data_IF_707332893031
#
_entry.id   IF_707332893031
#
_cell.length_a   1.000
_cell.length_b   1.000
_cell.length_c   1.000
_cell.angle_alpha   90.00
_cell.angle_beta   90.00
_cell.angle_gamma   90.00
#
_symmetry.space_group_name_H-M   'P 1'
#
loop_
_entity.id
_entity.type
_entity.pdbx_description
1 polymer ?
#
# COMPACT_ATOMS: atom_id res chain seq x y z
N UNK A 1 -13.82 -6.79 11.43
CA UNK A 1 -13.88 -5.91 11.83
C UNK A 1 -13.45 -4.52 11.25
N UNK A 2 -13.38 -2.95 10.93
CA UNK A 2 -13.31 -2.35 10.02
C UNK A 2 -12.40 -1.20 11.10
N UNK A 3 -11.92 -0.06 10.05
CA UNK A 3 -11.23 0.82 11.22
C UNK A 3 -11.13 2.24 9.70
N UNK A 4 -11.94 3.09 10.24
CA UNK A 4 -11.91 4.73 10.26
C UNK A 4 -10.97 5.07 10.57
N UNK A 5 -9.60 6.13 10.08
CA UNK A 5 -8.91 6.45 9.65
C UNK A 5 -8.83 7.74 9.10
N UNK A 6 -8.95 8.88 10.25
CA UNK A 6 -8.89 10.48 9.81
C UNK A 6 -7.65 10.95 10.06
N UNK A 7 -6.93 11.77 9.28
CA UNK A 7 -5.77 13.03 9.46
C UNK A 7 -6.26 13.84 9.69
N UNK A 8 -6.23 14.98 10.65
CA UNK A 8 -6.65 16.49 11.04
C UNK A 8 -5.30 16.67 11.23
N UNK A 9 -5.04 18.35 10.59
CA UNK A 9 -3.57 19.12 10.62
C UNK A 9 -3.62 19.39 12.34
N UNK A 10 -4.39 19.18 13.34
CA UNK A 10 -3.98 20.09 14.37
C UNK A 10 -4.48 18.96 15.94
N UNK A 11 -3.81 19.39 16.51
CA UNK A 11 -4.22 18.84 17.73
C UNK A 11 -5.98 19.19 18.31
N UNK A 12 -6.19 20.02 17.88
CA UNK A 12 -6.72 20.67 18.68
C UNK A 12 -7.72 20.33 18.14
N UNK A 13 -8.07 20.07 16.54
CA UNK A 13 -9.37 19.29 15.84
C UNK A 13 -9.42 17.64 15.82
N UNK A 14 -8.17 17.12 15.84
CA UNK A 14 -8.13 15.78 16.80
C UNK A 14 -8.96 15.30 18.04
N UNK A 15 -8.90 16.65 19.08
CA UNK A 15 -9.06 16.22 20.06
C UNK A 15 -10.56 16.93 20.31
N UNK A 16 -11.26 17.78 19.36
CA UNK A 16 -12.53 18.44 19.22
C UNK A 16 -13.57 16.99 18.61
N UNK A 17 -12.54 16.03 17.54
CA UNK A 17 -13.48 15.20 16.97
C UNK A 17 -13.67 13.55 18.55
N UNK A 18 -12.59 14.08 18.64
CA UNK A 18 -12.66 12.54 20.15
C UNK A 18 -13.96 12.96 20.61
N UNK A 19 -13.83 14.51 21.66
CA UNK A 19 -15.44 14.77 22.10
C UNK A 19 -16.43 14.74 21.48
N UNK A 20 -16.43 15.10 20.10
CA UNK A 20 -18.00 14.95 19.54
C UNK A 20 -18.08 13.39 19.33
N UNK A 21 -17.33 12.85 19.08
CA UNK A 21 -17.84 11.07 19.21
C UNK A 21 -17.99 10.91 20.56
N UNK A 22 -17.52 11.06 21.79
CA UNK A 22 -17.61 10.78 23.07
C UNK A 22 -19.38 10.74 23.52
N UNK A 23 -19.11 12.63 22.88
CA UNK A 23 -20.99 13.07 23.19
C UNK A 23 -21.80 12.51 22.58
N UNK A 24 -21.04 11.52 21.15
CA UNK A 24 -22.57 10.69 20.65
C UNK A 24 -22.41 9.34 21.12
N UNK A 25 -21.68 9.23 22.12
CA UNK A 25 -22.03 7.43 23.27
C UNK A 25 -20.80 6.56 22.28
N UNK A 26 -19.66 6.54 21.70
CA UNK A 26 -19.03 6.12 20.71
C UNK A 26 -18.08 5.78 22.13
N UNK A 27 -17.78 4.40 22.07
CA UNK A 27 -16.89 3.69 23.51
C UNK A 27 -15.22 4.53 23.02
N UNK A 28 -14.91 4.61 24.07
CA UNK A 28 -13.32 5.15 23.72
C UNK A 28 -12.45 4.30 23.84
N UNK A 29 -12.52 3.15 24.24
CA UNK A 29 -11.78 1.71 24.13
C UNK A 29 -11.52 2.01 22.40
N UNK A 30 -12.26 2.31 21.62
CA UNK A 30 -12.16 2.00 19.77
C UNK A 30 -11.86 2.81 19.16
N UNK A 31 -11.31 4.15 20.06
CA UNK A 31 -11.07 5.40 19.46
C UNK A 31 -9.65 5.62 20.02
N UNK A 32 -8.66 5.63 19.26
CA UNK A 32 -7.06 5.84 19.16
C UNK A 32 -6.65 7.04 18.52
N UNK A 33 -5.75 8.11 19.53
CA UNK A 33 -5.75 8.99 18.79
C UNK A 33 -3.43 8.95 18.53
N UNK A 34 -2.94 9.49 17.41
CA UNK A 34 -1.81 9.17 17.47
C UNK A 34 -0.99 10.81 17.29
N UNK A 35 -0.18 10.98 17.52
CA UNK A 35 0.55 12.25 16.81
C UNK A 35 1.33 12.12 18.38
N UNK A 36 2.27 13.75 18.23
CA UNK A 36 3.00 14.29 19.23
C UNK A 36 2.21 14.75 20.36
N UNK A 37 2.53 14.12 21.64
CA UNK A 37 2.00 14.24 22.70
C UNK A 37 0.93 13.21 23.06
N UNK A 38 1.06 12.24 21.79
CA UNK A 38 -0.09 10.91 22.52
C UNK A 38 0.95 9.49 21.97
N UNK A 39 0.17 8.21 21.72
CA UNK A 39 0.61 7.04 21.54
C UNK A 39 1.29 7.19 20.28
N UNK A 40 2.74 6.88 20.73
CA UNK A 40 3.91 7.07 19.81
C UNK A 40 3.75 5.83 18.51
N UNK A 41 4.11 5.61 17.23
CA UNK A 41 4.17 5.55 16.12
C UNK A 41 4.22 3.39 16.37
N UNK A 42 4.86 3.53 17.05
CA UNK A 42 5.34 1.67 17.80
C UNK A 42 4.04 0.88 17.96
N UNK A 43 3.05 1.52 17.98
CA UNK A 43 1.56 0.51 18.71
C UNK A 43 0.79 0.93 17.61
N UNK A 44 0.79 1.59 16.10
CA UNK A 44 0.01 1.77 15.22
C UNK A 44 1.05 0.29 13.62
N UNK A 45 0.33 -0.47 14.13
CA UNK A 45 0.22 -1.36 12.75
C UNK A 45 -0.84 -1.84 12.20
N UNK A 46 -0.87 -0.62 10.80
CA UNK A 46 -1.60 -0.32 9.64
C UNK A 46 -0.18 -0.36 8.65
N UNK A 47 -0.74 -1.60 8.22
CA UNK A 47 -0.11 -2.27 7.09
C UNK A 47 0.39 -1.55 6.06
N UNK A 48 1.34 -0.60 5.52
CA UNK A 48 1.81 0.23 4.29
C UNK A 48 1.08 -0.19 3.21
N UNK A 49 0.09 0.04 2.64
CA UNK A 49 -0.61 -0.39 1.30
C UNK A 49 1.11 -0.40 0.29
N UNK A 50 1.64 0.56 0.68
CA UNK A 50 2.79 0.83 -0.40
C UNK A 50 4.13 -0.38 0.30
N UNK A 51 4.28 -0.79 1.12
CA UNK A 51 5.33 -1.59 1.80
C UNK A 51 4.39 -3.20 1.10
N UNK A 52 3.10 -3.16 1.86
CA UNK A 52 2.55 -4.61 0.99
C UNK A 52 2.84 -4.95 0.05
N UNK A 53 1.86 -3.61 -1.39
CA UNK A 53 2.48 -3.75 -2.91
C UNK A 53 4.05 -4.23 -2.72
N UNK A 54 5.32 -3.69 -2.69
CA UNK A 54 6.39 -4.04 -2.69
C UNK A 54 6.61 -5.27 -2.38
N UNK A 55 6.36 -5.69 -1.42
CA UNK A 55 7.01 -7.32 -0.70
C UNK A 55 5.89 -8.44 -1.62
N UNK A 56 4.87 -7.84 -2.36
CA UNK A 56 4.12 -8.94 -3.24
C UNK A 56 4.49 -8.37 -4.37
N UNK A 57 5.18 -7.62 -5.04
CA UNK A 57 5.82 -7.57 -6.19
C UNK A 57 7.30 -8.94 -5.92
N UNK A 58 8.04 -8.31 -4.62
CA UNK A 58 9.23 -9.71 -4.87
C UNK A 58 9.08 -10.90 -4.52
N UNK A 59 8.06 -10.97 -4.08
CA UNK A 59 7.07 -12.13 -3.95
C UNK A 59 6.85 -12.86 -5.29
N UNK A 60 6.11 -12.07 -6.02
CA UNK A 60 5.89 -12.67 -7.53
C UNK A 60 7.16 -12.95 -8.65
N UNK A 61 7.89 -11.84 -8.41
CA UNK A 61 9.18 -11.78 -9.38
C UNK A 61 9.82 -12.76 -8.85
N UNK A 62 9.99 -13.31 -7.88
CA UNK A 62 10.94 -14.34 -7.46
C UNK A 62 10.57 -15.82 -8.47
N UNK A 63 9.18 -15.99 -8.83
CA UNK A 63 8.90 -16.88 -9.69
C UNK A 63 8.21 -16.23 -11.16
N UNK A 64 8.25 -15.25 -11.30
CA UNK A 64 8.04 -14.60 -12.68
C UNK A 64 9.47 -14.13 -13.50
N UNK A 65 10.33 -13.86 -13.14
CA UNK A 65 11.56 -14.13 -13.33
C UNK A 65 12.24 -14.92 -14.18
N UNK A 66 12.96 -16.05 -13.13
CA UNK A 66 13.09 -17.74 -13.57
C UNK A 66 12.18 -17.76 -14.76
N UNK A 67 10.99 -18.30 -14.76
CA UNK A 67 9.43 -18.40 -15.44
C UNK A 67 10.01 -17.09 -16.66
N UNK A 68 10.23 -16.47 -16.78
CA UNK A 68 10.08 -15.43 -17.96
C UNK A 68 11.86 -16.01 -18.65
N UNK A 69 12.71 -16.21 -17.89
CA UNK A 69 14.10 -16.65 -18.65
C UNK A 69 13.49 -17.99 -19.33
N UNK A 70 13.06 -18.84 -18.96
CA UNK A 70 13.05 -20.37 -19.67
C UNK A 70 11.93 -19.62 -20.44
N UNK A 71 10.88 -18.92 -20.07
CA UNK A 71 9.61 -18.71 -21.20
C UNK A 71 10.73 -17.87 -22.70
N UNK A 72 11.41 -17.22 -22.54
CA UNK A 72 11.86 -16.53 -23.51
C UNK A 72 13.10 -17.15 -23.97
N UNK A 73 13.75 -18.47 -23.33
CA UNK A 73 14.56 -19.34 -24.29
C UNK A 73 13.92 -19.99 -25.02
N UNK A 74 12.86 -20.55 -24.51
CA UNK A 74 11.91 -21.28 -25.23
C UNK A 74 11.54 -21.12 -26.09
N UNK A 75 10.62 -19.91 -26.11
CA UNK A 75 10.20 -19.12 -27.19
C UNK A 75 11.40 -19.01 -28.66
N UNK A 76 12.77 -18.70 -28.06
CA UNK A 76 13.63 -18.29 -29.31
C UNK A 76 13.79 -19.32 -29.86
N UNK A 77 14.62 -20.43 -28.95
CA UNK A 77 14.05 -21.89 -29.59
C UNK A 77 13.70 -22.61 -30.65
N UNK A 78 12.48 -22.37 -30.39
CA UNK A 78 10.97 -22.70 -31.10
C UNK A 78 10.95 -21.87 -32.27
N UNK A 79 11.00 -20.44 -32.26
CA UNK A 79 10.52 -19.67 -33.21
C UNK A 79 11.88 -19.60 -34.14
N UNK A 80 13.14 -19.84 -33.42
CA UNK A 80 14.26 -19.62 -34.55
C UNK A 80 14.08 -18.20 -34.93
N UNK A 81 13.81 -17.47 -33.96
CA UNK A 81 14.18 -15.84 -34.18
C UNK A 81 15.78 -15.75 -34.09
N UNK A 82 16.63 -14.96 -35.29
CA UNK A 82 17.79 -14.41 -34.77
C UNK A 82 17.62 -12.43 -34.51
N UNK A 83 17.12 -12.59 -33.61
CA UNK A 83 17.11 -11.23 -33.76
C UNK A 83 18.38 -10.67 -32.99
N UNK A 84 19.70 -11.41 -32.72
CA UNK A 84 20.70 -11.34 -32.63
C UNK A 84 21.70 -11.90 -32.92
N UNK A 85 21.72 -11.97 -34.65
CA UNK A 85 22.79 -12.63 -34.94
C UNK A 85 23.98 -12.97 -34.79
N UNK A 86 24.38 -11.59 -34.47
CA UNK A 86 26.41 -11.91 -33.95
C UNK A 86 26.23 -12.58 -32.71
N UNK A 87 25.33 -13.32 -31.97
CA UNK A 87 25.52 -14.04 -30.65
C UNK A 87 25.63 -14.80 -30.68
N UNK A 88 25.26 -15.70 -32.05
CA UNK A 88 25.24 -16.93 -32.08
C UNK A 88 23.69 -17.79 -31.76
N UNK A 89 23.15 -18.54 -31.94
CA UNK A 89 22.16 -19.27 -31.79
C UNK A 89 21.98 -19.44 -30.14
N UNK A 90 23.19 -20.40 -29.21
CA UNK A 90 23.25 -19.86 -27.73
C UNK A 90 23.50 -18.94 -27.24
N UNK A 91 23.74 -17.63 -28.13
CA UNK A 91 23.72 -16.49 -27.13
C UNK A 91 22.26 -15.39 -27.78
N UNK A 92 21.62 -15.74 -28.54
CA UNK A 92 20.64 -14.85 -28.84
C UNK A 92 19.34 -15.97 -27.95
N UNK A 93 19.36 -17.05 -27.69
CA UNK A 93 18.66 -17.26 -26.93
C UNK A 93 18.53 -16.92 -25.26
N UNK A 94 19.86 -16.93 -25.06
CA UNK A 94 20.21 -16.41 -23.56
C UNK A 94 19.40 -15.24 -23.33
N UNK A 95 19.82 -14.38 -24.36
CA UNK A 95 19.44 -12.68 -24.80
C UNK A 95 18.08 -12.54 -24.89
N UNK A 96 17.54 -13.95 -25.75
CA UNK A 96 15.61 -14.04 -25.69
C UNK A 96 15.10 -14.27 -24.43
N UNK A 97 16.18 -14.42 -22.92
CA UNK A 97 15.39 -15.20 -21.50
C UNK A 97 15.41 -14.13 -21.06
N UNK A 98 16.80 -13.13 -21.31
CA UNK A 98 17.09 -12.35 -20.62
C UNK A 98 15.94 -11.12 -20.94
N UNK A 99 15.44 -10.94 -22.22
CA UNK A 99 14.30 -10.47 -22.56
C UNK A 99 12.95 -11.09 -21.74
N UNK A 100 12.60 -12.29 -21.93
CA UNK A 100 11.58 -12.48 -20.96
C UNK A 100 12.05 -12.66 -19.48
N UNK A 101 12.83 -12.39 -18.75
CA UNK A 101 13.18 -12.31 -17.83
C UNK A 101 12.56 -10.84 -16.48
N UNK A 102 13.02 -9.87 -17.82
CA UNK A 102 12.91 -8.20 -17.86
C UNK A 102 11.46 -8.50 -17.71
N UNK A 103 10.75 -8.84 -19.32
CA UNK A 103 9.52 -8.74 -19.38
C UNK A 103 8.28 -9.60 -17.75
N UNK A 104 8.71 -10.58 -17.29
CA UNK A 104 8.49 -11.34 -15.97
C UNK A 104 8.81 -10.19 -14.71
N UNK A 105 9.56 -9.67 -14.62
CA UNK A 105 9.75 -8.54 -13.68
C UNK A 105 9.11 -7.47 -13.92
N UNK A 106 8.46 -7.04 -15.15
CA UNK A 106 7.42 -6.06 -15.23
C UNK A 106 6.56 -6.44 -15.37
N UNK A 107 6.00 -7.22 -15.43
CA UNK A 107 4.52 -8.16 -15.11
C UNK A 107 4.33 -8.42 -14.04
N UNK A 108 5.39 -8.65 -12.84
CA UNK A 108 4.98 -8.77 -11.72
C UNK A 108 4.59 -7.82 -11.13
N UNK A 109 5.89 -6.34 -11.55
CA UNK A 109 5.22 -5.15 -10.58
C UNK A 109 3.91 -4.66 -11.25
N UNK A 110 3.27 -4.76 -12.11
CA UNK A 110 2.22 -4.46 -12.88
C UNK A 110 1.24 -5.22 -12.13
N UNK A 111 1.08 -6.57 -11.80
CA UNK A 111 0.23 -7.20 -11.23
C UNK A 111 -0.22 -7.39 -9.73
N UNK A 112 1.07 -6.93 -9.14
CA UNK A 112 1.23 -6.45 -7.48
C UNK A 112 0.52 -5.28 -7.31
N UNK A 113 0.42 -4.30 -8.49
CA UNK A 113 0.27 -2.89 -8.15
C UNK A 113 1.65 -2.58 -7.84
N UNK A 114 2.72 -3.33 -7.70
CA UNK A 114 4.12 -2.43 -7.10
C UNK A 114 4.20 -1.07 -7.86
N UNK A 115 4.42 -1.29 -9.64
CA UNK A 115 4.59 0.18 -10.01
C UNK A 115 4.05 1.35 -9.43
N UNK A 116 3.41 1.64 -8.50
CA UNK A 116 2.49 2.75 -7.93
C UNK A 116 3.64 2.91 -6.53
N UNK A 117 3.92 1.99 -6.00
CA UNK A 117 4.87 1.76 -4.65
C UNK A 117 5.99 2.11 -5.50
N UNK A 118 6.92 2.08 -6.37
CA UNK A 118 7.80 1.73 -6.69
C UNK A 118 8.39 3.05 -7.38
N UNK A 119 7.75 3.46 -8.37
CA UNK A 119 7.57 5.11 -9.25
C UNK A 119 7.17 6.24 -8.19
N UNK A 120 6.75 5.91 -7.13
CA UNK A 120 6.48 6.72 -6.30
C UNK A 120 4.80 7.66 -6.89
N UNK A 121 4.29 7.33 -7.41
CA UNK A 121 2.94 7.29 -8.33
C UNK A 121 1.54 7.29 -7.70
N UNK A 122 1.58 6.45 -6.66
CA UNK A 122 0.47 6.45 -5.53
C UNK A 122 0.70 7.73 -4.71
N UNK A 123 -0.11 8.43 -4.15
CA UNK A 123 -0.06 9.41 -3.69
C UNK A 123 -0.04 8.84 -1.64
N UNK A 124 1.29 8.19 -1.27
CA UNK A 124 1.37 7.34 -0.27
C UNK A 124 2.17 8.49 0.80
N UNK A 125 1.26 9.38 1.27
CA UNK A 125 2.32 10.23 2.62
C UNK A 125 1.91 8.97 3.53
N UNK A 126 2.70 8.04 3.63
CA UNK A 126 2.69 6.63 4.84
C UNK A 126 2.21 7.81 5.99
N UNK A 127 1.23 7.18 6.67
CA UNK A 127 1.47 7.36 8.05
C UNK A 127 2.00 8.12 8.83
N UNK A 128 3.02 7.84 8.93
CA UNK A 128 4.36 7.71 9.27
C UNK A 128 5.04 9.01 8.91
N UNK A 129 4.94 9.57 7.62
CA UNK A 129 5.41 10.81 7.43
C UNK A 129 4.55 11.72 7.51
N UNK A 130 3.12 11.50 8.02
CA UNK A 130 2.27 12.32 8.04
C UNK A 130 2.20 12.83 9.55
N UNK A 131 2.81 11.83 10.64
CA UNK A 131 2.86 11.99 11.88
C UNK A 131 3.99 12.84 12.36
N UNK A 132 5.15 12.37 11.25
CA UNK A 132 6.38 13.46 11.40
C UNK A 132 6.43 14.98 10.68
N UNK A 133 4.93 14.84 10.31
CA UNK A 133 5.04 16.48 10.11
C UNK A 133 4.24 17.39 10.98
N UNK A 134 3.99 16.47 11.96
CA UNK A 134 2.97 17.10 13.06
C UNK A 134 1.58 16.71 12.70
N UNK A 135 1.25 16.02 11.99
CA UNK A 135 -0.31 15.93 11.66
C UNK A 135 -0.92 14.85 12.53
N UNK A 136 -2.33 14.87 12.78
CA UNK A 136 -2.60 13.86 13.75
C UNK A 136 -3.39 12.60 12.91
N UNK A 137 -3.56 11.96 13.65
CA UNK A 137 -4.11 10.76 13.25
C UNK A 137 -5.18 9.98 14.07
N UNK A 138 -6.42 9.99 13.83
CA UNK A 138 -7.61 9.22 14.69
C UNK A 138 -7.88 7.84 13.91
N UNK A 139 -7.88 6.76 14.71
CA UNK A 139 -8.36 5.75 14.23
C UNK A 139 -9.65 5.31 15.44
N UNK A 140 -10.63 4.59 14.86
CA UNK A 140 -11.54 4.88 15.00
C UNK A 140 -12.12 2.84 14.66
N UNK A 141 -12.01 2.30 15.76
CA UNK A 141 -12.55 0.63 15.22
C UNK A 141 -13.64 0.30 15.40
N UNK A 142 -14.47 -0.40 14.83
CA UNK A 142 -15.65 -0.39 14.78
C UNK A 142 -16.52 -1.49 13.67
N UNK A 143 -17.88 -1.70 13.67
CA UNK A 143 -18.52 -2.25 12.76
C UNK A 143 -18.89 -1.43 11.69
N UNK A 144 -19.22 -2.11 10.58
CA UNK A 144 -19.45 -1.25 9.45
C UNK A 144 -20.49 0.12 9.72
N UNK A 145 -21.82 -0.67 10.32
CA UNK A 145 -22.80 0.11 11.21
C UNK A 145 -22.22 1.05 12.44
N UNK A 146 -21.86 0.84 12.87
CA UNK A 146 -20.84 1.98 14.43
C UNK A 146 -20.22 3.09 13.41
N UNK A 147 -19.37 2.54 12.14
CA UNK A 147 -18.37 3.88 11.30
C UNK A 147 -19.57 4.60 10.44
N UNK A 148 -20.50 3.55 9.93
CA UNK A 148 -21.56 4.65 8.95
C UNK A 148 -22.07 5.95 9.97
N UNK A 149 -22.78 5.82 11.18
CA UNK A 149 -22.93 6.60 12.23
C UNK A 149 -22.12 7.29 12.39
N UNK A 150 -20.65 7.32 12.97
CA UNK A 150 -19.79 8.15 13.04
C UNK A 150 -18.92 8.97 11.85
N UNK A 151 -18.93 8.75 10.52
CA UNK A 151 -18.94 9.10 9.59
C UNK A 151 -18.87 10.57 9.29
N UNK A 152 -20.53 10.71 9.29
CA UNK A 152 -20.86 12.32 9.34
C UNK A 152 -19.83 13.75 10.34
N UNK A 153 -19.88 13.01 11.57
CA UNK A 153 -19.22 13.73 12.29
C UNK A 153 -17.70 13.72 12.41
N UNK A 154 -17.23 12.99 12.10
CA UNK A 154 -15.73 12.83 11.16
C UNK A 154 -15.79 13.96 10.25
N UNK A 155 -16.02 13.80 9.36
CA UNK A 155 -16.47 14.81 7.88
C UNK A 155 -16.40 16.28 8.44
N UNK A 156 -17.14 16.81 9.50
CA UNK A 156 -17.51 17.66 10.00
C UNK A 156 -16.46 18.48 10.16
N UNK A 157 -15.33 18.10 10.87
CA UNK A 157 -14.00 18.60 11.19
C UNK A 157 -13.16 18.14 10.25
N UNK A 158 -13.41 18.25 9.08
CA UNK A 158 -12.45 18.38 7.78
C UNK A 158 -11.16 17.87 7.68
N UNK A 159 -11.16 16.54 7.42
CA UNK A 159 -9.69 15.61 7.93
C UNK A 159 -8.96 16.04 6.67
N UNK A 160 -7.83 16.00 6.59
CA UNK A 160 -6.98 16.04 5.37
C UNK A 160 -7.08 15.00 4.46
N UNK A 161 -7.26 13.89 5.04
CA UNK A 161 -7.85 12.14 4.43
C UNK A 161 -8.38 11.77 5.32
N UNK A 162 -9.30 11.03 4.92
CA UNK A 162 -10.29 9.84 5.39
C UNK A 162 -10.31 8.16 4.35
N UNK A 163 -9.32 7.55 5.29
CA UNK A 163 -9.51 6.16 4.90
C UNK A 163 -10.23 5.41 5.49
N UNK A 164 -10.73 4.52 5.30
CA UNK A 164 -11.83 2.72 5.68
C UNK A 164 -11.00 1.84 5.32
N UNK A 165 -10.76 1.23 6.64
CA UNK A 165 -9.42 -0.04 6.45
C UNK A 165 -10.60 -1.01 6.74
N UNK A 166 -9.98 -2.45 5.81
CA UNK A 166 -10.54 -3.58 6.40
C UNK A 166 -9.87 -4.28 6.86
N UNK A 167 -9.89 -4.50 8.65
CA UNK A 167 -9.07 -5.57 9.36
C UNK A 167 -9.37 -7.23 8.66
N UNK A 168 -8.31 -8.01 7.63
CA UNK A 168 -8.25 -9.02 7.57
C UNK A 168 -7.99 -10.25 8.84
N UNK A 169 -7.62 -9.79 9.52
CA UNK A 169 -7.65 -10.79 10.68
C UNK A 169 -9.15 -11.50 10.63
#
# INVERSE_FOLDING_TARGET
MEYLVAVVGDRIQAETVYTDLEKAGFPQENLRIFGTGYQTEQDFDLDDPNENAKQRAFRMMTWLIPFGFFGGVTFNAITGLQTFPWAGVTGNQVIGGVLGAISGSLGALLASGGLGAVLGFGDSRTYRDRLSRGEYLLVIQGSRFQLADVLPIVRRARPLSLQTLQSNR
#
